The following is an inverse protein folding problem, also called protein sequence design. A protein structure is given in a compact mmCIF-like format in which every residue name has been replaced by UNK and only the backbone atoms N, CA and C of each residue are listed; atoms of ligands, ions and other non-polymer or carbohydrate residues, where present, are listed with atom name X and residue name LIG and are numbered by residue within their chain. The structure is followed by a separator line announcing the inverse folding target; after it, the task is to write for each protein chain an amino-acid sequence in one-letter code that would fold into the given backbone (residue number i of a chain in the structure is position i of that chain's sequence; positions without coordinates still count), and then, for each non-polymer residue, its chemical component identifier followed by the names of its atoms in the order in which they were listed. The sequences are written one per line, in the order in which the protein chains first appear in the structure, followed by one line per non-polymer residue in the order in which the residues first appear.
data_IF_888995024705
#
_entry.id   IF_888995024705
#
_cell.length_a   1.000
_cell.length_b   1.000
_cell.length_c   1.000
_cell.angle_alpha   90.00
_cell.angle_beta   90.00
_cell.angle_gamma   90.00
#
_symmetry.space_group_name_H-M   'P 1'
#
loop_
_entity.id
_entity.type
_entity.pdbx_description
1 polymer ?
#
# COMPACT_ATOMS: atom_id res chain seq x y z
N UNK A 1 -0.83 -2.54 -22.02
CA UNK A 1 -1.11 -2.55 -23.14
C UNK A 1 -1.16 -0.84 -23.47
N UNK A 2 0.10 -0.46 -24.37
CA UNK A 2 0.24 1.00 -24.67
C UNK A 2 -0.87 1.34 -25.65
N UNK A 3 -1.46 1.94 -25.23
CA UNK A 3 -2.34 2.55 -26.30
C UNK A 3 -1.68 3.69 -27.14
N UNK A 4 -1.76 3.20 -28.22
CA UNK A 4 -1.34 3.79 -29.08
C UNK A 4 -2.14 5.36 -29.80
N UNK A 5 -2.28 6.24 -28.95
CA UNK A 5 -3.04 7.53 -29.57
C UNK A 5 -2.54 8.60 -29.10
N UNK A 6 -2.02 9.34 -30.62
CA UNK A 6 -1.24 10.40 -30.42
C UNK A 6 -0.20 10.78 -31.18
N UNK A 7 0.28 10.48 -32.34
CA UNK A 7 1.05 11.32 -33.28
C UNK A 7 1.24 12.48 -32.82
N UNK A 8 2.48 12.83 -32.24
CA UNK A 8 2.87 13.98 -31.47
C UNK A 8 3.33 14.78 -32.67
N UNK A 9 2.94 15.77 -32.57
CA UNK A 9 4.09 16.48 -34.07
C UNK A 9 5.71 16.30 -34.09
N UNK A 10 6.30 15.57 -32.86
CA UNK A 10 7.37 15.33 -32.44
C UNK A 10 8.05 13.99 -33.36
N UNK A 11 7.03 13.49 -33.85
CA UNK A 11 7.34 12.20 -34.93
C UNK A 11 8.45 12.43 -36.23
N UNK A 12 7.98 13.78 -36.59
CA UNK A 12 8.37 13.92 -37.97
C UNK A 12 10.05 14.60 -37.94
N UNK A 13 10.10 14.82 -36.65
CA UNK A 13 11.73 15.58 -36.52
C UNK A 13 12.66 14.21 -36.91
N UNK A 14 13.93 14.59 -37.80
CA UNK A 14 15.02 14.58 -37.75
C UNK A 14 15.74 13.95 -37.01
N UNK A 15 16.35 12.88 -36.43
CA UNK A 15 17.21 12.78 -35.40
C UNK A 15 18.27 13.55 -34.85
N UNK A 16 18.74 14.10 -36.12
CA UNK A 16 19.12 15.64 -35.86
C UNK A 16 18.49 17.02 -35.68
N UNK A 17 17.80 16.92 -35.54
CA UNK A 17 16.90 17.70 -35.28
C UNK A 17 16.49 17.76 -33.90
N UNK A 18 16.39 16.87 -33.26
CA UNK A 18 15.60 15.91 -32.16
C UNK A 18 17.24 16.44 -31.51
N UNK A 19 18.61 15.84 -31.60
CA UNK A 19 19.12 16.43 -30.73
C UNK A 19 20.20 17.38 -30.63
N UNK A 20 19.33 18.40 -31.91
CA UNK A 20 19.82 20.34 -31.64
C UNK A 20 19.00 20.44 -30.57
N UNK A 21 17.66 19.93 -30.76
CA UNK A 21 16.62 20.86 -30.14
C UNK A 21 16.88 20.24 -28.37
N UNK A 22 17.49 18.84 -27.85
CA UNK A 22 18.19 18.40 -26.57
C UNK A 22 18.96 19.32 -25.94
N UNK A 23 20.12 19.63 -27.20
CA UNK A 23 21.13 20.22 -26.88
C UNK A 23 21.20 21.33 -26.34
N UNK A 24 19.84 22.41 -26.67
CA UNK A 24 19.80 23.75 -26.05
C UNK A 24 18.57 23.51 -25.16
N UNK A 25 18.10 22.14 -24.76
CA UNK A 25 17.22 22.24 -23.75
C UNK A 25 17.73 22.37 -22.37
N UNK A 26 17.89 23.26 -21.29
CA UNK A 26 17.81 23.22 -20.04
C UNK A 26 17.06 22.58 -18.76
N UNK A 27 17.28 22.01 -18.12
CA UNK A 27 16.78 21.33 -16.71
C UNK A 27 15.81 22.73 -16.56
N UNK A 28 16.35 24.28 -16.82
CA UNK A 28 15.15 25.31 -16.06
C UNK A 28 14.26 25.25 -16.85
N UNK A 29 14.17 25.05 -18.24
CA UNK A 29 13.29 25.46 -19.13
C UNK A 29 11.99 24.72 -18.93
N UNK A 30 12.33 23.22 -18.48
CA UNK A 30 11.25 21.75 -18.40
C UNK A 30 10.95 21.85 -16.57
N UNK A 31 11.66 22.27 -16.34
CA UNK A 31 11.53 22.05 -14.85
C UNK A 31 10.48 22.70 -13.88
N UNK A 32 9.47 21.69 -13.14
CA UNK A 32 8.24 22.23 -12.88
C UNK A 32 8.86 23.54 -11.68
N UNK A 33 8.31 24.77 -11.89
CA UNK A 33 8.03 25.86 -11.18
C UNK A 33 7.87 26.04 -9.83
N UNK A 34 6.67 25.44 -9.82
CA UNK A 34 5.84 25.20 -8.32
C UNK A 34 6.01 23.51 -7.81
N UNK A 35 6.71 23.69 -7.24
CA UNK A 35 6.81 22.33 -6.67
C UNK A 35 6.41 21.84 -5.54
N UNK A 36 5.67 21.21 -5.23
CA UNK A 36 4.74 20.51 -4.19
C UNK A 36 5.42 19.37 -3.66
N UNK A 37 5.68 19.91 -2.17
CA UNK A 37 6.16 18.86 -1.28
C UNK A 37 5.27 18.72 -0.07
N UNK A 38 6.22 18.02 1.05
CA UNK A 38 5.77 17.37 1.99
C UNK A 38 6.77 17.36 3.16
N UNK A 39 6.23 17.92 4.57
CA UNK A 39 6.69 17.79 5.79
C UNK A 39 7.43 16.22 5.87
N UNK A 40 8.37 16.33 6.89
CA UNK A 40 9.49 14.84 7.36
C UNK A 40 8.24 14.73 8.01
N UNK A 41 7.24 14.80 9.04
CA UNK A 41 6.75 14.31 9.73
C UNK A 41 5.19 14.53 9.16
N UNK A 42 5.08 14.30 8.22
CA UNK A 42 3.46 13.76 7.13
C UNK A 42 2.94 12.50 7.42
N UNK A 43 1.56 12.32 7.44
CA UNK A 43 1.65 10.60 7.43
C UNK A 43 1.50 10.44 6.04
N UNK A 44 1.88 8.80 5.95
CA UNK A 44 2.48 8.16 4.57
C UNK A 44 0.86 8.36 3.98
N UNK A 45 -0.43 8.35 4.12
CA UNK A 45 -1.98 8.68 4.03
C UNK A 45 -2.15 9.61 3.25
N UNK A 46 -1.45 10.88 4.10
CA UNK A 46 -1.67 12.19 3.83
C UNK A 46 -0.71 12.70 2.35
N UNK A 47 0.44 11.94 1.99
CA UNK A 47 1.56 12.10 1.64
C UNK A 47 0.55 11.26 -0.07
N UNK A 48 0.42 10.27 0.29
CA UNK A 48 -0.02 9.23 -1.12
C UNK A 48 -0.98 10.31 -1.78
N UNK A 49 -2.35 11.30 -0.83
CA UNK A 49 -3.37 11.80 -1.32
C UNK A 49 -2.69 12.60 -1.98
N UNK A 50 -1.64 13.38 -1.69
CA UNK A 50 -1.40 14.45 -2.71
C UNK A 50 -0.69 14.10 -3.56
N UNK A 51 -0.03 13.06 -4.06
CA UNK A 51 0.86 12.13 -5.11
C UNK A 51 -0.81 12.17 -6.28
N UNK A 52 -2.09 11.39 -5.30
CA UNK A 52 -3.07 10.70 -6.15
C UNK A 52 -3.64 12.20 -6.50
N UNK A 53 -3.80 13.46 -5.53
CA UNK A 53 -4.67 14.71 -6.11
C UNK A 53 -4.11 15.26 -7.07
N UNK A 54 -2.67 15.20 -7.38
CA UNK A 54 -1.88 16.04 -8.05
C UNK A 54 -1.46 15.17 -9.12
N UNK A 55 -1.42 14.00 -9.50
CA UNK A 55 -0.55 12.97 -10.35
C UNK A 55 0.49 12.79 -10.58
N UNK A 56 1.08 13.35 -9.21
CA UNK A 56 2.72 12.84 -9.16
C UNK A 56 3.36 11.88 -8.69
N UNK A 57 4.35 11.03 -9.24
CA UNK A 57 5.14 9.90 -8.56
C UNK A 57 6.00 10.49 -7.34
N UNK A 58 6.41 11.66 -7.25
CA UNK A 58 7.53 11.50 -6.47
C UNK A 58 7.27 12.98 -5.92
N UNK A 59 7.09 13.36 -4.49
CA UNK A 59 7.53 14.63 -3.66
C UNK A 59 8.94 14.73 -3.01
N UNK A 60 9.37 15.93 -2.87
CA UNK A 60 10.37 16.52 -2.05
C UNK A 60 9.95 16.33 -0.65
N UNK A 61 10.94 15.93 0.34
CA UNK A 61 10.58 16.29 1.64
C UNK A 61 11.06 17.29 2.25
N UNK A 62 10.36 18.38 2.49
CA UNK A 62 11.08 19.27 3.66
C UNK A 62 11.05 19.40 5.39
N UNK A 63 12.02 19.46 5.85
CA UNK A 63 11.66 20.08 7.26
C UNK A 63 11.52 21.37 7.32
N UNK A 64 10.98 21.60 9.17
CA UNK A 64 10.39 22.90 9.30
C UNK A 64 10.84 24.35 8.96
N UNK A 65 12.36 23.90 8.62
CA UNK A 65 12.77 25.17 7.52
C UNK A 65 12.60 25.73 6.47
N UNK A 66 11.93 24.67 6.16
CA UNK A 66 11.78 24.13 4.45
C UNK A 66 12.90 23.42 3.28
N UNK A 67 14.21 23.03 4.04
CA UNK A 67 15.47 22.82 3.47
C UNK A 67 14.67 21.23 2.98
N UNK A 68 15.09 20.75 1.92
CA UNK A 68 14.70 19.27 1.12
C UNK A 68 15.73 18.89 2.38
N UNK A 69 14.91 17.59 2.77
CA UNK A 69 15.89 16.41 3.43
C UNK A 69 15.87 14.87 3.11
N UNK A 70 14.93 14.80 2.04
CA UNK A 70 14.76 14.10 1.39
C UNK A 70 13.84 13.58 -0.17
N UNK A 71 13.03 12.69 -0.60
CA UNK A 71 12.28 12.13 -1.56
C UNK A 71 11.22 11.13 -1.22
N UNK A 72 9.94 11.28 -1.18
CA UNK A 72 9.71 9.93 -1.36
C UNK A 72 8.84 9.73 -2.20
N UNK A 73 8.73 8.34 -2.94
CA UNK A 73 8.07 7.90 -4.27
C UNK A 73 6.94 7.06 -3.82
N UNK A 74 6.06 6.61 -5.42
CA UNK A 74 5.00 5.83 -5.04
C UNK A 74 5.70 4.48 -4.62
N UNK A 75 6.91 4.13 -5.06
CA UNK A 75 7.49 3.02 -4.46
C UNK A 75 7.63 2.60 -2.92
N UNK A 76 7.58 3.99 -2.16
CA UNK A 76 8.25 3.91 -0.95
C UNK A 76 6.84 3.67 -0.28
N UNK A 77 5.63 4.64 -0.52
CA UNK A 77 4.75 4.36 -0.53
C UNK A 77 3.90 2.55 -0.47
N UNK A 78 4.45 2.14 -1.80
CA UNK A 78 3.80 0.51 -1.66
C UNK A 78 4.37 -0.24 -1.21
N UNK A 79 5.88 0.18 -0.41
CA UNK A 79 6.74 -0.69 0.22
C UNK A 79 6.18 -0.80 2.02
N UNK A 80 5.66 0.73 2.05
CA UNK A 80 5.30 1.21 3.43
C UNK A 80 3.69 -0.19 3.37
N UNK A 81 3.26 -0.03 2.55
CA UNK A 81 1.74 -1.11 2.67
C UNK A 81 1.96 -2.14 2.62
N UNK A 82 3.47 -2.84 2.03
CA UNK A 82 3.00 -4.43 2.11
C UNK A 82 3.36 -4.41 3.85
N UNK A 83 4.28 -3.26 3.92
CA UNK A 83 5.12 -3.45 5.54
C UNK A 83 3.67 -3.42 7.04
N UNK A 84 3.02 -2.51 6.22
CA UNK A 84 1.51 -2.54 7.14
C UNK A 84 0.74 -4.01 6.99
N UNK A 85 0.52 -4.54 6.05
CA UNK A 85 0.09 -5.93 5.90
C UNK A 85 0.96 -7.12 6.21
N UNK A 86 2.47 -6.66 6.68
CA UNK A 86 2.69 -7.76 7.32
C UNK A 86 3.47 -8.92 6.15
N UNK A 87 3.34 -8.34 4.39
CA UNK A 87 3.93 -9.02 3.58
C UNK A 87 5.02 -9.98 3.48
N UNK A 88 5.56 -9.49 4.21
CA UNK A 88 7.36 -10.10 3.87
C UNK A 88 7.37 -11.02 5.04
N UNK A 89 6.38 -11.24 5.99
CA UNK A 89 6.61 -11.90 7.83
C UNK A 89 6.52 -13.31 7.24
N UNK A 90 7.15 -14.46 8.10
CA UNK A 90 6.87 -15.62 7.87
C UNK A 90 5.34 -15.89 8.72
N UNK A 91 4.39 -16.62 8.20
CA UNK A 91 3.68 -17.18 9.19
C UNK A 91 2.50 -17.45 8.51
N UNK A 92 1.01 -17.59 8.61
CA UNK A 92 0.03 -17.01 8.10
C UNK A 92 -1.23 -16.15 7.72
N UNK A 93 -1.76 -16.14 6.96
CA UNK A 93 -2.59 -14.98 6.47
C UNK A 93 -4.25 -15.68 6.45
N UNK A 94 -5.38 -15.58 7.57
CA UNK A 94 -6.20 -15.75 7.32
C UNK A 94 -7.30 -14.69 7.01
N UNK A 95 -8.09 -15.29 6.27
CA UNK A 95 -9.23 -13.75 5.76
C UNK A 95 -10.83 -14.56 6.23
N UNK A 96 -11.20 -13.78 7.52
CA UNK A 96 -12.47 -14.38 7.91
C UNK A 96 -13.22 -12.98 8.18
N UNK A 97 -15.03 -13.42 8.02
CA UNK A 97 -15.89 -12.75 7.90
C UNK A 97 -16.63 -12.92 9.10
N UNK A 98 -16.59 -11.52 9.06
CA UNK A 98 -17.22 -10.66 10.77
C UNK A 98 -18.11 -10.16 10.88
N UNK A 99 -19.46 -10.29 11.29
CA UNK A 99 -20.30 -9.28 12.08
C UNK A 99 -19.35 -8.01 12.19
N UNK A 100 -19.75 -6.53 11.55
CA UNK A 100 -19.97 -5.66 11.93
C UNK A 100 -20.46 -4.88 13.70
N UNK A 101 -19.73 -5.95 14.40
CA UNK A 101 -20.59 -5.00 15.78
C UNK A 101 -18.89 -5.20 17.01
N UNK A 102 -19.56 -4.04 17.70
CA UNK A 102 -19.04 -3.68 19.23
C UNK A 102 -18.31 -4.84 19.43
N UNK A 103 -16.72 -4.78 19.45
CA UNK A 103 -16.23 -6.48 20.12
C UNK A 103 -15.98 -7.68 19.49
N UNK A 104 -16.18 -7.39 18.08
CA UNK A 104 -15.97 -8.62 16.84
C UNK A 104 -14.78 -8.99 16.97
N UNK A 105 -14.02 -7.88 16.76
CA UNK A 105 -12.16 -8.16 17.13
C UNK A 105 -11.57 -8.77 17.94
N UNK A 106 -12.38 -8.37 19.45
CA UNK A 106 -12.25 -8.98 20.76
C UNK A 106 -12.84 -10.52 20.43
N UNK A 107 -13.58 -10.93 20.38
CA UNK A 107 -13.92 -11.93 20.58
C UNK A 107 -13.07 -13.14 19.11
N UNK A 108 -12.66 -12.43 18.33
CA UNK A 108 -12.31 -13.31 17.27
C UNK A 108 -10.05 -13.14 17.86
N UNK A 109 -10.08 -12.50 18.78
CA UNK A 109 -8.38 -12.20 19.29
C UNK A 109 -8.99 -13.41 20.26
N UNK A 110 -9.58 -13.21 21.27
CA UNK A 110 -9.61 -14.55 21.93
C UNK A 110 -9.62 -16.33 21.36
N UNK A 111 -10.03 -16.22 20.16
CA UNK A 111 -10.06 -17.76 19.62
C UNK A 111 -8.76 -17.71 19.13
N UNK A 112 -8.09 -16.85 18.61
CA UNK A 112 -6.45 -16.71 18.00
C UNK A 112 -5.97 -16.86 19.58
N UNK A 113 -5.72 -16.42 20.93
CA UNK A 113 -5.06 -16.50 21.60
C UNK A 113 -4.90 -18.39 22.30
N UNK A 114 -6.30 -18.56 22.37
CA UNK A 114 -6.98 -19.79 23.26
C UNK A 114 -6.31 -20.81 22.18
N UNK A 115 -5.69 -20.78 21.11
CA UNK A 115 -4.78 -21.70 20.01
C UNK A 115 -3.12 -21.18 20.09
N UNK A 116 -3.04 -20.38 21.02
CA UNK A 116 -1.88 -20.02 21.59
C UNK A 116 -0.77 -19.08 19.97
N UNK A 117 -1.33 -18.60 19.27
CA UNK A 117 -1.19 -17.92 18.05
C UNK A 117 -0.99 -16.30 18.06
N UNK A 118 0.03 -15.89 17.76
CA UNK A 118 0.14 -14.23 18.14
C UNK A 118 -0.42 -13.58 16.72
N UNK A 119 -1.61 -12.69 16.81
CA UNK A 119 -1.69 -11.59 15.71
C UNK A 119 -0.49 -10.45 15.37
N UNK A 120 0.03 -10.72 14.66
CA UNK A 120 1.06 -9.53 14.22
C UNK A 120 0.46 -8.13 13.05
N UNK A 121 -0.13 -8.57 12.35
CA UNK A 121 -1.14 -7.78 11.63
C UNK A 121 -2.38 -7.90 10.88
N UNK A 122 -3.14 -6.93 11.55
CA UNK A 122 -4.60 -7.05 10.76
C UNK A 122 -5.03 -6.18 9.71
N UNK A 123 -6.08 -6.22 9.18
CA UNK A 123 -6.62 -5.41 8.39
C UNK A 123 -8.15 -5.63 7.99
N UNK A 124 -9.11 -4.40 7.99
CA UNK A 124 -10.48 -4.38 7.27
C UNK A 124 -10.09 -4.38 5.85
N UNK A 125 -10.97 -5.09 5.05
CA UNK A 125 -10.24 -5.33 3.51
C UNK A 125 -12.14 -4.88 2.80
N UNK A 126 -13.23 -5.12 3.84
CA UNK A 126 -14.26 -4.73 3.41
C UNK A 126 -15.86 -4.27 4.69
N UNK A 127 -16.41 -3.31 4.19
CA UNK A 127 -18.12 -2.94 4.87
C UNK A 127 -18.89 -3.37 4.04
N UNK A 128 -19.86 -4.54 3.75
CA UNK A 128 -20.87 -4.72 3.08
C UNK A 128 -21.70 -5.03 4.01
N UNK A 129 -22.80 -4.49 4.18
CA UNK A 129 -24.74 -5.11 4.69
C UNK A 129 -24.02 -5.64 6.03
N UNK A 130 -23.75 -4.66 7.04
CA UNK A 130 -23.06 -4.99 8.47
C UNK A 130 -22.21 -6.62 8.91
N UNK A 131 -21.30 -7.05 7.56
CA UNK A 131 -20.13 -7.98 7.51
C UNK A 131 -19.05 -6.97 6.87
N UNK A 132 -17.85 -7.71 7.74
CA UNK A 132 -16.90 -6.89 7.44
C UNK A 132 -15.76 -8.32 7.43
N UNK A 133 -14.84 -8.34 5.94
CA UNK A 133 -13.56 -9.26 5.69
C UNK A 133 -12.53 -8.92 6.50
N UNK A 134 -11.74 -9.65 7.67
CA UNK A 134 -10.83 -9.05 8.36
C UNK A 134 -9.56 -10.41 7.28
N UNK A 135 -8.59 -9.16 7.61
CA UNK A 135 -7.67 -10.08 7.07
C UNK A 135 -6.35 -9.87 8.43
N UNK A 136 -6.05 -11.06 8.83
CA UNK A 136 -5.31 -11.43 10.06
C UNK A 136 -4.13 -11.82 9.74
N UNK A 137 -3.08 -11.80 9.76
CA UNK A 137 -1.68 -12.58 9.58
C UNK A 137 -1.45 -12.39 11.34
N UNK A 138 -0.48 -13.90 11.55
CA UNK A 138 -0.38 -14.54 12.35
C UNK A 138 0.89 -15.16 12.27
N UNK A 139 1.26 -15.14 13.78
CA UNK A 139 2.67 -16.15 13.56
C UNK A 139 2.98 -17.70 13.56
N UNK A 140 1.89 -18.38 12.89
CA UNK A 140 1.98 -19.41 12.98
C UNK A 140 2.03 -20.02 11.71
N UNK A 141 2.93 -21.30 10.91
CA UNK A 141 3.20 -21.74 9.97
C UNK A 141 2.26 -23.24 9.64
N UNK A 142 1.51 -23.47 10.89
CA UNK A 142 0.56 -24.33 10.75
C UNK A 142 -0.60 -23.67 11.50
N UNK A 143 -1.37 -23.18 10.79
CA UNK A 143 -3.04 -22.83 10.99
C UNK A 143 -3.94 -23.68 10.91
N UNK A 144 -4.14 -25.00 10.66
CA UNK A 144 -5.23 -25.54 10.79
C UNK A 144 -5.92 -26.08 11.59
N UNK A 145 -5.38 -25.87 13.02
CA UNK A 145 -6.26 -25.95 14.12
C UNK A 145 -7.30 -25.03 14.54
N UNK A 146 -6.49 -23.74 14.47
CA UNK A 146 -6.96 -22.33 14.52
C UNK A 146 -7.98 -22.36 13.66
N UNK A 147 -7.87 -22.97 12.09
CA UNK A 147 -8.61 -22.36 10.94
C UNK A 147 -10.23 -23.53 11.29
N UNK A 148 -9.58 -24.71 11.84
CA UNK A 148 -10.80 -25.22 12.44
C UNK A 148 -11.34 -24.64 13.88
N UNK A 149 -10.58 -24.55 14.32
CA UNK A 149 -11.46 -23.36 15.55
C UNK A 149 -12.18 -22.75 15.21
N UNK A 150 -11.88 -21.62 14.57
CA UNK A 150 -13.05 -20.44 14.18
C UNK A 150 -14.05 -21.00 13.32
N UNK A 151 -13.90 -21.63 12.39
CA UNK A 151 -15.01 -22.17 11.65
C UNK A 151 -16.22 -23.07 12.70
N UNK A 152 -15.46 -23.85 13.87
CA UNK A 152 -16.72 -24.44 14.65
C UNK A 152 -17.09 -23.43 15.82
N UNK A 153 -16.81 -22.54 15.84
CA UNK A 153 -17.07 -21.39 16.86
C UNK A 153 -17.76 -20.15 15.91
N UNK A 154 -18.71 -20.65 14.81
CA UNK A 154 -19.41 -19.93 13.58
C UNK A 154 -18.83 -19.10 12.78
N UNK A 155 -17.21 -18.62 12.73
CA UNK A 155 -16.77 -17.98 12.07
C UNK A 155 -16.71 -18.44 10.37
N UNK A 156 -16.62 -17.63 9.34
CA UNK A 156 -16.79 -18.41 8.34
C UNK A 156 -15.27 -17.89 7.29
N UNK A 157 -14.34 -18.82 7.70
CA UNK A 157 -12.99 -18.57 6.95
C UNK A 157 -12.71 -19.05 5.16
N UNK A 158 -12.72 -17.65 4.47
CA UNK A 158 -12.57 -17.49 3.03
C UNK A 158 -11.12 -17.90 2.26
N UNK A 159 -10.15 -17.28 3.26
CA UNK A 159 -8.61 -17.62 2.99
C UNK A 159 -7.86 -18.54 4.07
N UNK A 160 -7.16 -19.31 3.68
CA UNK A 160 -5.99 -19.29 4.26
C UNK A 160 -4.61 -19.38 3.67
N UNK A 161 -3.98 -19.00 3.97
CA UNK A 161 -1.92 -18.81 3.03
C UNK A 161 -1.13 -18.94 4.10
N UNK A 162 0.01 -19.79 3.79
CA UNK A 162 0.72 -19.87 4.52
C UNK A 162 2.08 -19.36 3.48
N UNK A 163 3.13 -18.86 4.77
CA UNK A 163 4.36 -18.55 3.90
C UNK A 163 5.36 -18.69 5.12
N UNK A 164 6.28 -19.96 4.37
CA UNK A 164 7.25 -20.51 5.28
C UNK A 164 8.78 -19.75 4.94
N UNK A 165 8.66 -19.02 3.99
CA UNK A 165 10.33 -18.35 3.79
C UNK A 165 9.61 -16.97 2.79
#
# INVERSE_FOLDING_TARGET
MISNSGTTNATSLSIYELNYLLSKTTVSTVMVKKVISVDENELVEYTTQKMLKNNIGCLPVTNASGKVTGIVTQNDVFKCFLNVLGWDEVGSRITVVVKDEIGAIGKLSEIIAENKVNINHIGVYSFEDGIANLVIRCDTIEPDDLQADLERKGYKVLECFVRDK
#
